data_IF_284260922275
#
_entry.id   IF_284260922275
#
_cell.length_a   1.000
_cell.length_b   1.000
_cell.length_c   1.000
_cell.angle_alpha   90.00
_cell.angle_beta   90.00
_cell.angle_gamma   90.00
#
_symmetry.space_group_name_H-M   'P 1'
#
loop_
_entity.id
_entity.type
_entity.pdbx_description
1 polymer ?
#
# COMPACT_ATOMS: atom_id res chain seq x y z
N UNK A 1 18.83 8.81 0.02
CA UNK A 1 17.48 8.62 0.65
C UNK A 1 16.20 9.16 0.46
N UNK A 2 15.46 8.00 -0.03
CA UNK A 2 14.27 7.90 -1.25
C UNK A 2 13.41 8.05 -0.49
N UNK A 3 12.79 9.74 -0.01
CA UNK A 3 11.94 10.39 0.33
C UNK A 3 10.72 9.84 -0.39
N UNK A 4 10.49 8.95 0.00
CA UNK A 4 8.95 8.09 -0.59
C UNK A 4 7.83 9.07 -0.14
N UNK A 5 7.78 10.13 -0.90
CA UNK A 5 5.96 11.11 -0.34
C UNK A 5 5.04 10.15 -0.43
N UNK A 6 5.00 9.31 0.89
CA UNK A 6 3.73 8.98 0.85
C UNK A 6 2.22 9.72 1.52
N UNK A 7 2.77 11.08 1.78
CA UNK A 7 1.61 11.83 1.79
C UNK A 7 0.60 12.65 0.45
N UNK A 8 1.77 11.84 -0.65
CA UNK A 8 0.89 12.41 -2.27
C UNK A 8 0.29 10.93 -2.80
N UNK A 9 0.87 9.53 -2.35
CA UNK A 9 0.23 8.75 -3.36
C UNK A 9 -1.06 8.60 -2.32
N UNK A 10 -1.94 9.42 -1.40
CA UNK A 10 -2.66 8.74 -0.37
C UNK A 10 -3.17 9.96 -0.24
N UNK A 11 -4.98 9.44 -0.94
CA UNK A 11 -5.68 11.06 -0.59
C UNK A 11 -6.24 10.97 0.99
N UNK A 12 -6.25 12.91 0.88
CA UNK A 12 -6.03 13.21 2.34
C UNK A 12 -7.22 13.18 3.37
N UNK A 13 -8.05 12.65 2.71
CA UNK A 13 -9.43 12.47 3.16
C UNK A 13 -9.62 11.10 4.46
N UNK A 14 -8.98 10.27 4.13
CA UNK A 14 -9.23 9.04 4.48
C UNK A 14 -7.87 8.07 5.62
N UNK A 15 -7.31 8.84 6.43
CA UNK A 15 -5.40 7.97 6.96
C UNK A 15 -5.75 8.40 8.24
N UNK A 16 -5.97 7.16 8.96
CA UNK A 16 -5.18 6.14 9.86
C UNK A 16 -5.14 5.03 9.55
N UNK A 17 -3.23 4.91 9.66
CA UNK A 17 -2.84 3.62 9.13
C UNK A 17 -1.45 3.25 9.92
N UNK A 18 -1.05 2.03 9.16
CA UNK A 18 0.28 2.11 9.42
C UNK A 18 0.86 1.40 8.00
N UNK A 19 2.45 1.68 7.80
CA UNK A 19 3.11 1.49 6.79
C UNK A 19 4.11 -0.03 7.53
N UNK A 20 4.08 -0.45 6.51
CA UNK A 20 4.13 -1.94 7.07
C UNK A 20 5.86 -2.25 6.41
N UNK A 21 7.02 -2.99 6.68
CA UNK A 21 7.88 -3.52 5.81
C UNK A 21 7.76 -5.04 6.30
N UNK A 22 7.91 -5.77 4.84
CA UNK A 22 7.20 -7.08 5.17
C UNK A 22 8.77 -8.08 4.98
N UNK A 23 10.07 -7.48 4.69
CA UNK A 23 11.02 -7.97 4.35
C UNK A 23 11.63 -7.88 2.88
N UNK A 24 10.39 -7.82 1.45
CA UNK A 24 10.49 -7.96 0.22
C UNK A 24 9.98 -6.11 0.06
N UNK A 25 8.92 -5.65 0.71
CA UNK A 25 8.40 -4.47 0.09
C UNK A 25 7.61 -3.94 0.68
N UNK A 26 7.27 -2.35 0.83
CA UNK A 26 6.46 -2.13 1.62
C UNK A 26 5.10 -1.85 1.75
N UNK A 27 4.20 -1.93 2.34
CA UNK A 27 2.54 -2.55 2.73
C UNK A 27 1.78 -1.47 3.38
N UNK A 28 0.75 -0.31 2.74
CA UNK A 28 -0.15 -0.04 3.83
C UNK A 28 -1.27 -0.01 4.38
N UNK A 29 -1.34 -0.45 5.49
CA UNK A 29 -2.69 -0.74 6.03
C UNK A 29 -3.55 0.37 6.62
N UNK A 30 -4.51 1.10 5.89
CA UNK A 30 -5.55 1.70 6.05
C UNK A 30 -6.74 1.56 7.08
N UNK A 31 -7.07 2.31 8.04
CA UNK A 31 -8.32 2.05 8.75
C UNK A 31 -9.78 2.00 7.79
N UNK A 32 -9.86 2.99 6.53
CA UNK A 32 -10.90 2.88 5.88
C UNK A 32 -10.68 2.02 4.64
N UNK A 33 -12.21 1.52 4.12
CA UNK A 33 -12.14 0.34 3.34
C UNK A 33 -12.07 1.21 1.50
N UNK A 34 -11.65 0.99 0.98
CA UNK A 34 -12.04 1.72 -0.54
C UNK A 34 -12.92 0.88 -1.45
N UNK A 35 -13.64 1.27 -1.94
CA UNK A 35 -14.33 1.34 -3.02
C UNK A 35 -13.58 1.08 -4.61
N UNK A 36 -14.57 -0.17 -5.57
CA UNK A 36 -13.19 0.02 -6.73
C UNK A 36 -13.19 0.88 -7.45
N UNK A 37 -13.63 2.67 -7.25
CA UNK A 37 -13.52 3.08 -7.91
C UNK A 37 -12.04 4.48 -7.37
N UNK A 38 -11.87 4.28 -6.37
CA UNK A 38 -10.98 4.84 -5.05
C UNK A 38 -9.62 3.98 -5.27
N UNK A 39 -10.00 2.32 -5.44
CA UNK A 39 -9.11 1.79 -5.94
C UNK A 39 -8.27 1.83 -7.01
N UNK A 40 -9.18 2.23 -8.19
CA UNK A 40 -8.56 2.49 -9.54
C UNK A 40 -7.79 3.90 -9.63
N UNK A 41 -8.83 4.36 -9.16
CA UNK A 41 -8.34 6.02 -9.11
C UNK A 41 -6.80 6.10 -8.72
N UNK A 42 -6.51 5.41 -7.24
CA UNK A 42 -5.43 5.22 -6.31
C UNK A 42 -4.26 4.57 -7.56
N UNK A 43 -4.41 3.32 -7.72
CA UNK A 43 -3.52 2.83 -8.61
C UNK A 43 -3.33 3.46 -9.63
N UNK A 44 -3.83 4.40 -10.51
CA UNK A 44 -4.31 5.15 -11.65
C UNK A 44 -2.89 6.53 -11.37
N UNK A 45 -3.28 7.15 -10.32
CA UNK A 45 -2.15 8.16 -9.29
C UNK A 45 -0.67 7.65 -9.49
N UNK A 46 -1.00 6.40 -8.81
CA UNK A 46 0.30 5.78 -8.25
C UNK A 46 1.44 5.54 -9.10
N UNK A 47 0.70 5.12 -10.59
CA UNK A 47 1.12 5.03 -11.70
C UNK A 47 2.19 5.97 -12.36
N UNK A 48 0.95 7.42 -12.51
CA UNK A 48 1.58 8.53 -12.60
C UNK A 48 2.64 9.46 -12.28
N UNK A 49 2.40 8.79 -10.78
CA UNK A 49 3.79 9.81 -9.47
C UNK A 49 4.57 8.87 -10.02
N UNK A 50 5.10 8.08 -10.55
CA UNK A 50 6.39 7.30 -10.87
C UNK A 50 7.27 7.25 -9.10
N UNK A 51 6.57 7.19 -8.55
CA UNK A 51 6.90 6.46 -6.74
C UNK A 51 6.46 4.43 -7.06
N UNK A 52 5.63 4.11 -7.97
CA UNK A 52 5.34 3.02 -7.63
C UNK A 52 5.79 2.15 -9.00
N UNK A 53 6.21 0.43 -8.72
CA UNK A 53 6.40 0.18 -10.14
C UNK A 53 5.65 0.07 -11.41
N UNK A 54 5.59 0.72 -12.61
CA UNK A 54 4.42 0.63 -13.37
C UNK A 54 3.79 -1.04 -13.95
N UNK A 55 4.95 -2.05 -13.60
CA UNK A 55 4.27 -3.45 -14.04
C UNK A 55 3.63 -3.58 -12.65
N UNK A 56 3.91 -3.11 -11.53
CA UNK A 56 3.23 -4.05 -10.56
C UNK A 56 1.70 -3.14 -10.92
N UNK A 57 1.43 -1.88 -10.82
CA UNK A 57 0.24 -1.07 -10.98
C UNK A 57 -0.70 -1.79 -12.53
N UNK A 58 0.26 -2.17 -13.50
CA UNK A 58 -0.45 -2.90 -14.72
C UNK A 58 -1.42 -4.05 -14.44
N UNK A 59 -0.30 -4.25 -12.91
CA UNK A 59 -1.01 -5.91 -12.57
C UNK A 59 -2.16 -5.81 -11.80
N UNK A 60 -2.16 -4.55 -10.88
CA UNK A 60 -3.42 -4.42 -9.82
C UNK A 60 -4.59 -3.83 -10.87
N UNK A 61 -4.56 -3.29 -11.77
CA UNK A 61 -5.49 -2.64 -12.98
C UNK A 61 -5.77 -4.20 -13.45
N UNK A 62 -5.05 -5.13 -13.97
CA UNK A 62 -5.69 -6.05 -14.58
C UNK A 62 -6.66 -7.47 -13.49
N UNK A 63 -5.91 -7.35 -12.04
CA UNK A 63 -6.58 -8.83 -11.18
C UNK A 63 -7.17 -8.41 -10.29
N UNK A 64 -7.61 -6.63 -10.34
CA UNK A 64 -8.25 -5.97 -9.12
C UNK A 64 -7.74 -6.27 -7.79
N UNK A 65 -8.33 -5.96 -6.43
CA UNK A 65 -7.86 -5.76 -5.07
C UNK A 65 -7.11 -7.11 -4.84
N UNK A 66 -5.46 -7.06 -4.32
CA UNK A 66 -4.84 -7.57 -3.61
C UNK A 66 -5.48 -8.01 -2.20
N UNK A 67 -5.44 -9.40 -2.07
CA UNK A 67 -5.98 -10.10 -1.11
C UNK A 67 -4.95 -9.73 0.33
N UNK A 68 -5.28 -9.53 1.65
CA UNK A 68 -4.38 -10.11 2.38
C UNK A 68 -4.68 -11.49 3.04
N UNK A 69 -3.54 -12.33 2.45
CA UNK A 69 -3.28 -13.33 2.70
C UNK A 69 -3.02 -13.89 3.82
N UNK A 70 -4.06 -14.01 4.55
CA UNK A 70 -3.18 -14.76 6.35
C UNK A 70 -2.54 -16.03 6.10
N UNK A 71 -1.75 -16.59 6.61
CA UNK A 71 -0.89 -18.00 6.47
C UNK A 71 -1.07 -18.17 7.24
N UNK A 72 -0.94 -19.61 8.57
CA UNK A 72 0.18 -20.06 9.37
C UNK A 72 1.37 -20.52 8.78
N UNK A 73 2.49 -20.21 8.95
CA UNK A 73 3.47 -20.58 8.50
C UNK A 73 5.05 -20.84 8.97
N UNK A 74 4.86 -21.96 9.74
CA UNK A 74 6.24 -22.55 10.57
C UNK A 74 7.70 -22.08 10.42
N UNK A 75 7.51 -21.61 9.24
CA UNK A 75 8.99 -20.80 8.46
C UNK A 75 8.97 -19.63 8.04
N UNK A 76 8.44 -18.60 8.69
CA UNK A 76 8.31 -17.03 8.20
C UNK A 76 9.80 -16.74 8.97
N UNK A 77 10.64 -16.64 8.03
CA UNK A 77 12.02 -16.03 8.01
C UNK A 77 12.18 -14.70 8.17
N UNK A 78 10.76 -13.79 8.10
CA UNK A 78 10.95 -12.68 8.41
C UNK A 78 9.33 -12.13 9.27
N UNK A 79 9.27 -11.34 9.94
CA UNK A 79 8.08 -11.13 10.62
C UNK A 79 8.01 -9.43 10.23
N UNK A 80 7.05 -9.05 9.58
CA UNK A 80 6.17 -7.64 9.34
C UNK A 80 6.40 -6.71 10.46
N UNK A 81 7.33 -5.18 10.15
CA UNK A 81 7.59 -4.44 10.87
C UNK A 81 7.04 -2.97 10.41
N UNK A 82 6.40 -2.99 11.56
CA UNK A 82 5.30 -1.24 11.45
C UNK A 82 6.80 -0.36 11.81
N UNK A 83 6.83 0.53 10.42
CA UNK A 83 7.89 1.37 10.42
C UNK A 83 7.20 3.13 11.18
N UNK A 84 5.83 3.27 10.29
CA UNK A 84 5.59 4.56 10.78
C UNK A 84 4.09 4.24 10.88
N UNK A 85 3.07 5.16 12.03
CA UNK A 85 1.78 4.95 12.33
C UNK A 85 1.57 6.36 10.63
N UNK A 86 0.79 6.46 9.95
CA UNK A 86 -0.10 7.37 9.22
C UNK A 86 -1.18 8.35 10.05
N UNK A 87 -1.14 9.57 10.55
CA UNK A 87 -2.37 10.29 11.50
C UNK A 87 -3.23 11.41 10.48
N UNK A 88 -3.85 11.17 11.04
CA UNK A 88 -5.24 12.66 10.38
C UNK A 88 -4.81 13.31 10.34
N UNK A 89 -4.40 14.48 9.85
CA UNK A 89 -3.82 15.80 10.16
C UNK A 89 -5.70 16.50 9.97
#
# INVERSE_FOLDING_TARGET
MMRIVFDDLFPKKEKEGYVVFSGRGYHFYGNGLMDQNQWHDWIQRAREQGDVEKKWCDIQMKRGYSILRLTNSSQKIFEPKVLYRVNRY
#
